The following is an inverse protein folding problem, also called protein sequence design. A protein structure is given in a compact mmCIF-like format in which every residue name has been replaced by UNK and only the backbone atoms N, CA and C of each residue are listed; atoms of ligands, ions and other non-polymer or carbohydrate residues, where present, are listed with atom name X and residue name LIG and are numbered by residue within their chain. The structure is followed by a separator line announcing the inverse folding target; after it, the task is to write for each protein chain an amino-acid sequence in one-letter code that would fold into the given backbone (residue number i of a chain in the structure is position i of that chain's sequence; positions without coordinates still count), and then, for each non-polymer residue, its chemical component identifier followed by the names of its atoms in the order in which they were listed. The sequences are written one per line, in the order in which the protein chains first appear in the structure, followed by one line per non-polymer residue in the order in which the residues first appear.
data_IF_188777709233
#
_entry.id   IF_188777709233
#
_cell.length_a   1.000
_cell.length_b   1.000
_cell.length_c   1.000
_cell.angle_alpha   90.00
_cell.angle_beta   90.00
_cell.angle_gamma   90.00
#
_symmetry.space_group_name_H-M   'P 1'
#
loop_
_entity.id
_entity.type
_entity.pdbx_description
1 polymer ?
#
# COMPACT_ATOMS: atom_id res chain seq x y z
N UNK A 1 28.08 -38.31 -27.69
CA UNK A 1 27.77 -37.39 -28.69
C UNK A 1 26.69 -36.93 -28.96
N UNK A 2 26.25 -35.86 -28.78
CA UNK A 2 24.71 -35.23 -29.61
C UNK A 2 23.75 -35.38 -28.80
N UNK A 3 23.47 -34.88 -27.93
CA UNK A 3 22.60 -33.63 -28.13
C UNK A 3 21.32 -33.21 -28.63
N UNK A 4 19.87 -33.73 -28.28
CA UNK A 4 18.62 -33.25 -28.79
C UNK A 4 18.03 -32.64 -27.32
N UNK A 5 18.41 -31.47 -27.41
CA UNK A 5 17.40 -30.27 -26.39
C UNK A 5 15.77 -29.95 -27.09
N UNK A 6 14.75 -30.25 -27.15
CA UNK A 6 13.76 -30.38 -27.34
C UNK A 6 12.93 -28.39 -26.90
N UNK A 7 13.38 -27.55 -27.43
CA UNK A 7 13.07 -26.09 -26.56
C UNK A 7 11.74 -25.84 -27.67
N UNK A 8 10.94 -25.49 -26.78
CA UNK A 8 9.34 -25.39 -27.02
C UNK A 8 8.42 -24.55 -26.44
N UNK A 9 8.36 -23.26 -26.57
CA UNK A 9 7.27 -22.73 -26.34
C UNK A 9 6.82 -21.89 -25.39
N UNK A 10 8.62 -21.20 -24.50
CA UNK A 10 8.28 -19.96 -24.36
C UNK A 10 7.44 -18.61 -24.68
N UNK A 11 6.17 -18.83 -24.16
CA UNK A 11 5.07 -17.64 -24.77
C UNK A 11 5.57 -16.78 -23.76
N UNK A 12 6.27 -15.52 -24.06
CA UNK A 12 6.80 -14.22 -22.94
C UNK A 12 5.61 -13.40 -24.08
N UNK A 13 4.90 -13.33 -23.13
CA UNK A 13 3.87 -12.24 -23.06
C UNK A 13 4.61 -10.98 -22.59
N UNK A 14 5.37 -10.40 -23.87
CA UNK A 14 5.63 -8.84 -23.77
C UNK A 14 4.73 -8.37 -22.97
N UNK A 15 4.87 -7.85 -21.63
CA UNK A 15 3.97 -6.28 -21.08
C UNK A 15 4.61 -5.57 -21.50
N UNK A 16 4.46 -5.00 -23.06
CA UNK A 16 4.84 -3.94 -23.52
C UNK A 16 4.17 -2.49 -23.36
N UNK A 17 3.86 -1.61 -21.97
CA UNK A 17 3.35 -0.90 -21.61
C UNK A 17 4.02 -0.18 -20.58
N UNK A 18 5.56 -0.32 -20.65
CA UNK A 18 6.15 0.47 -19.63
C UNK A 18 6.25 2.13 -20.37
N UNK A 19 4.87 2.60 -19.62
CA UNK A 19 4.72 4.58 -19.89
C UNK A 19 4.84 4.73 -18.67
N UNK A 20 5.03 5.76 -18.24
CA UNK A 20 5.09 6.44 -16.80
C UNK A 20 3.82 6.49 -16.48
N UNK A 21 2.98 5.66 -15.86
CA UNK A 21 1.73 5.51 -15.41
C UNK A 21 1.97 6.92 -14.27
N UNK A 22 1.91 7.85 -14.74
CA UNK A 22 1.56 9.17 -14.22
C UNK A 22 0.64 9.19 -13.10
N UNK A 23 1.37 8.70 -11.54
CA UNK A 23 0.86 8.49 -10.25
C UNK A 23 -0.42 9.46 -9.92
N UNK A 24 -1.76 9.29 -9.83
CA UNK A 24 -2.39 10.44 -9.35
C UNK A 24 -1.83 10.48 -7.90
N UNK A 25 -1.71 11.62 -7.29
CA UNK A 25 -1.77 12.88 -6.50
C UNK A 25 -1.95 11.45 -5.24
N UNK A 26 -3.45 11.17 -5.31
CA UNK A 26 -3.89 10.39 -4.40
C UNK A 26 -2.51 9.16 -4.35
N UNK A 27 -2.46 8.61 -5.20
CA UNK A 27 -1.62 7.76 -5.34
C UNK A 27 -0.38 7.75 -5.34
N UNK A 28 0.27 8.99 -5.35
CA UNK A 28 1.78 9.78 -4.20
C UNK A 28 1.53 10.08 -2.90
N UNK A 29 0.44 10.53 -2.46
CA UNK A 29 0.26 10.25 -1.08
C UNK A 29 0.00 8.90 -0.49
N UNK A 30 -0.79 7.70 -1.24
CA UNK A 30 -0.95 7.04 -0.41
C UNK A 30 0.86 5.96 -0.39
N UNK A 31 1.55 5.87 -1.56
CA UNK A 31 2.52 5.70 -1.22
C UNK A 31 3.73 5.83 -0.49
N UNK A 32 3.34 7.33 0.07
CA UNK A 32 4.21 8.22 0.60
C UNK A 32 3.69 7.52 2.83
N UNK A 33 2.39 7.37 2.78
CA UNK A 33 1.70 6.92 3.71
C UNK A 33 1.85 5.40 4.16
N UNK A 34 2.68 4.59 3.10
CA UNK A 34 2.70 3.24 2.95
C UNK A 34 4.00 3.01 3.65
N UNK A 35 5.00 3.88 3.03
CA UNK A 35 6.05 4.08 3.49
C UNK A 35 6.31 4.38 4.59
N UNK A 36 5.66 5.58 5.50
CA UNK A 36 5.52 6.33 6.74
C UNK A 36 5.44 4.40 8.04
N UNK A 37 4.04 3.63 7.06
CA UNK A 37 3.77 2.71 8.30
C UNK A 37 4.85 1.54 8.24
N UNK A 38 5.34 1.32 6.95
CA UNK A 38 6.27 0.39 6.89
C UNK A 38 7.70 0.78 8.14
N UNK A 39 8.16 1.83 7.54
CA UNK A 39 9.47 2.35 8.73
C UNK A 39 9.04 2.56 10.07
N UNK A 40 8.11 3.39 10.69
CA UNK A 40 7.38 3.25 12.01
C UNK A 40 7.26 1.80 12.46
N UNK A 41 6.57 1.25 11.63
CA UNK A 41 6.32 -0.24 12.22
C UNK A 41 7.73 -1.50 12.16
N UNK A 42 8.55 -1.28 11.08
CA UNK A 42 10.19 -1.70 11.49
C UNK A 42 11.17 -1.60 12.70
N UNK A 43 10.30 -0.27 13.00
CA UNK A 43 11.42 0.28 14.23
C UNK A 43 10.87 -0.50 15.87
N UNK A 44 9.26 0.12 15.40
CA UNK A 44 8.52 -0.35 16.62
C UNK A 44 8.76 -1.55 17.19
N UNK A 45 8.80 -2.86 16.14
CA UNK A 45 8.74 -4.11 15.89
C UNK A 45 9.93 -4.41 17.15
N UNK A 46 11.04 -4.07 16.69
CA UNK A 46 12.27 -4.08 17.59
C UNK A 46 11.79 -3.74 18.76
N UNK A 47 11.43 -3.18 19.31
CA UNK A 47 11.60 -2.23 20.77
C UNK A 47 9.79 -2.63 21.83
N UNK A 48 8.56 -3.31 21.29
CA UNK A 48 7.66 -3.47 21.68
C UNK A 48 6.79 -4.73 20.93
N UNK A 49 5.23 -5.08 21.21
CA UNK A 49 4.99 -6.04 20.59
C UNK A 49 4.07 -5.82 19.01
N UNK A 50 4.50 -6.62 18.48
CA UNK A 50 3.72 -6.49 16.70
C UNK A 50 2.27 -5.61 16.92
N UNK A 51 1.49 -5.64 17.92
CA UNK A 51 0.12 -4.71 17.93
C UNK A 51 0.53 -4.15 18.29
N UNK A 52 1.15 -3.28 19.59
CA UNK A 52 1.56 -1.90 19.99
C UNK A 52 2.37 -1.38 18.61
N UNK A 53 3.18 -1.93 18.16
CA UNK A 53 4.09 -1.32 17.02
C UNK A 53 3.54 -0.81 15.84
N UNK A 54 2.24 -1.80 15.51
CA UNK A 54 0.87 -0.99 14.19
C UNK A 54 0.09 -0.33 15.31
N UNK A 55 -0.31 0.10 16.38
CA UNK A 55 -0.69 1.27 16.46
C UNK A 55 -0.09 2.44 16.80
N UNK A 56 1.65 2.31 17.38
CA UNK A 56 2.26 3.11 17.76
C UNK A 56 2.86 3.97 15.83
N UNK A 57 2.81 2.92 15.03
CA UNK A 57 2.83 3.33 13.40
C UNK A 57 1.74 4.34 12.64
N UNK A 58 0.44 3.79 13.10
CA UNK A 58 -0.92 4.39 12.44
C UNK A 58 -0.97 5.54 13.31
N UNK A 59 -0.39 5.66 14.74
CA UNK A 59 -0.67 7.26 15.07
C UNK A 59 0.71 8.37 14.73
N UNK A 60 1.80 7.67 14.64
CA UNK A 60 3.09 8.61 13.98
C UNK A 60 2.40 8.77 12.83
N UNK A 61 1.99 8.31 11.76
CA UNK A 61 1.67 8.44 10.30
C UNK A 61 0.30 9.26 9.82
N UNK A 62 -0.47 9.58 11.21
CA UNK A 62 -1.50 10.59 11.04
C UNK A 62 -1.44 11.69 9.68
N UNK A 63 -0.58 12.36 9.71
CA UNK A 63 -0.19 13.54 8.78
C UNK A 63 -0.23 12.91 7.56
N UNK A 64 0.38 12.04 7.08
CA UNK A 64 0.58 11.52 6.04
C UNK A 64 -1.08 10.81 5.37
N UNK A 65 -1.51 10.40 6.56
CA UNK A 65 -2.58 9.43 6.31
C UNK A 65 -3.42 11.09 5.77
N UNK A 66 -3.91 11.83 6.64
CA UNK A 66 -4.72 12.82 6.40
C UNK A 66 -4.21 13.74 4.79
N UNK A 67 -3.20 13.97 4.58
CA UNK A 67 -2.91 13.73 2.87
C UNK A 67 -2.93 13.10 2.06
N UNK A 68 -2.99 11.74 1.90
CA UNK A 68 -4.02 10.87 1.20
C UNK A 68 -5.20 11.34 1.37
N UNK A 69 -6.15 11.42 2.58
CA UNK A 69 -7.36 11.75 2.59
C UNK A 69 -7.67 12.78 1.91
N UNK A 70 -7.12 13.94 1.65
CA UNK A 70 -7.28 14.67 1.31
C UNK A 70 -7.14 14.67 0.07
N UNK A 71 -6.12 14.30 -0.47
CA UNK A 71 -6.51 13.84 -2.16
C UNK A 71 -7.05 12.80 -2.72
N UNK A 72 -7.84 11.89 -1.87
CA UNK A 72 -9.13 11.21 -2.09
C UNK A 72 -10.20 12.58 -2.48
N UNK A 73 -10.33 13.21 -1.52
CA UNK A 73 -11.69 13.84 -1.62
C UNK A 73 -11.74 15.10 -2.86
N UNK A 74 -10.43 15.28 -3.60
CA UNK A 74 -10.16 16.42 -4.48
C UNK A 74 -10.67 14.95 -5.58
N UNK A 75 -10.83 13.87 -5.59
CA UNK A 75 -10.89 13.19 -7.06
C UNK A 75 -12.40 13.07 -7.09
N UNK A 76 -13.06 12.88 -8.52
CA UNK A 76 -14.32 13.29 -9.17
C UNK A 76 -14.95 12.10 -8.28
N UNK A 77 -14.65 11.20 -8.01
CA UNK A 77 -15.10 9.76 -7.67
C UNK A 77 -15.37 9.44 -5.95
N UNK A 78 -14.94 10.14 -5.24
CA UNK A 78 -15.08 9.99 -3.75
C UNK A 78 -15.25 11.37 -3.17
N UNK A 79 -16.61 11.52 -2.61
CA UNK A 79 -16.78 12.81 -1.50
C UNK A 79 -15.46 13.07 -0.52
N UNK A 80 -16.01 14.28 0.37
CA UNK A 80 -14.64 14.14 1.52
C UNK A 80 -15.30 13.39 2.54
N UNK A 81 -16.85 13.33 2.87
CA UNK A 81 -17.73 12.25 3.35
C UNK A 81 -17.31 11.26 3.37
N UNK A 82 -17.34 11.00 2.50
CA UNK A 82 -17.01 8.97 2.28
C UNK A 82 -15.76 9.22 2.22
N UNK A 83 -14.58 9.82 1.85
CA UNK A 83 -13.24 9.45 2.19
C UNK A 83 -12.85 9.44 3.77
N UNK A 84 -13.99 10.07 4.60
CA UNK A 84 -13.85 10.34 5.77
C UNK A 84 -14.74 9.48 6.59
N UNK A 85 -15.50 8.96 5.98
CA UNK A 85 -16.25 7.38 6.36
C UNK A 85 -15.42 6.31 6.39
N UNK A 86 -14.75 6.28 4.78
CA UNK A 86 -13.76 5.30 5.16
C UNK A 86 -12.62 4.90 5.57
N UNK A 87 -12.35 6.08 6.35
CA UNK A 87 -11.59 6.28 7.47
C UNK A 87 -10.83 5.41 8.27
N UNK A 88 -11.98 4.66 8.91
CA UNK A 88 -11.54 3.53 10.12
C UNK A 88 -11.72 1.97 9.58
N UNK A 89 -12.30 2.29 8.16
CA UNK A 89 -12.30 0.53 7.71
C UNK A 89 -10.64 0.63 6.82
N UNK A 90 -9.86 1.48 6.28
CA UNK A 90 -8.70 2.20 5.46
C UNK A 90 -7.50 1.63 7.02
N UNK A 91 -7.99 2.30 8.13
CA UNK A 91 -7.18 2.35 9.52
C UNK A 91 -7.08 1.10 9.77
N UNK A 92 -8.19 0.08 9.63
CA UNK A 92 -8.31 -1.17 9.92
C UNK A 92 -7.58 -2.35 9.12
N UNK A 93 -7.37 -2.10 7.46
CA UNK A 93 -6.66 -2.55 6.99
C UNK A 93 -5.33 -2.51 6.62
N UNK A 94 -4.80 -1.18 6.96
CA UNK A 94 -3.46 -0.77 6.98
C UNK A 94 -2.76 -1.84 8.23
N UNK A 95 -3.44 -1.89 9.62
CA UNK A 95 -3.34 -2.67 10.90
C UNK A 95 -2.99 -3.78 10.44
N UNK A 96 -3.97 -4.51 9.40
CA UNK A 96 -4.47 -5.77 9.13
C UNK A 96 -2.86 -6.24 8.12
N UNK A 97 -2.68 -5.44 7.30
CA UNK A 97 -1.46 -5.20 6.78
C UNK A 97 -0.20 -5.82 7.82
N UNK A 98 -0.22 -4.75 8.01
CA UNK A 98 1.51 -4.19 9.12
C UNK A 98 1.77 -5.87 9.82
N UNK A 99 0.28 -6.41 10.10
CA UNK A 99 0.47 -7.68 11.05
C UNK A 99 0.77 -8.98 10.14
N UNK A 100 0.30 -8.62 9.06
CA UNK A 100 0.88 -10.16 8.31
C UNK A 100 -0.57 -10.67 8.06
N UNK A 101 -2.17 -10.22 8.10
CA UNK A 101 -3.24 -10.51 8.12
C UNK A 101 -3.72 -9.65 6.62
N UNK A 102 -3.54 -10.86 5.79
CA UNK A 102 -4.04 -10.38 4.26
C UNK A 102 -5.90 -9.82 4.51
N UNK A 103 -5.53 -9.04 3.86
CA UNK A 103 -7.29 -8.26 3.99
C UNK A 103 -7.98 -9.42 3.31
N UNK A 104 -8.65 -10.56 3.87
CA UNK A 104 -10.00 -11.32 3.42
C UNK A 104 -10.25 -9.33 2.32
N UNK A 105 -10.46 -10.25 0.86
CA UNK A 105 -11.62 -9.40 -0.07
C UNK A 105 -12.65 -10.49 -0.25
#
# INVERSE_FOLDING_TARGET
MIRSSAIAGSLALAFALGGPVQASEAGARHATWQGCLNSNFGIQSRLTSRMLAADAALRACREAEQAYLDALATSPLVDAAEAAEARPALLARARGWLLGRRAAL
#
